data_IF_456088273097
#
_entry.id   IF_456088273097
#
_cell.length_a   1.000
_cell.length_b   1.000
_cell.length_c   1.000
_cell.angle_alpha   90.00
_cell.angle_beta   90.00
_cell.angle_gamma   90.00
#
_symmetry.space_group_name_H-M   'P 1'
#
loop_
_entity.id
_entity.type
_entity.pdbx_description
1 polymer ?
#
# COMPACT_ATOMS: atom_id res chain seq x y z
N UNK A 1 -57.64 -10.28 -4.49
CA UNK A 1 -57.45 -11.05 -3.40
C UNK A 1 -58.38 -12.22 -3.46
N UNK A 2 -58.93 -13.14 -5.22
CA UNK A 2 -59.43 -13.61 -5.45
C UNK A 2 -58.75 -14.54 -6.73
N UNK A 3 -57.90 -14.18 -7.15
CA UNK A 3 -56.60 -15.22 -7.87
C UNK A 3 -55.64 -15.91 -7.63
N UNK A 4 -55.58 -15.80 -6.25
CA UNK A 4 -54.58 -17.06 -5.34
C UNK A 4 -55.05 -18.32 -5.08
N UNK A 5 -56.50 -18.17 -4.66
CA UNK A 5 -57.55 -19.16 -3.95
C UNK A 5 -57.88 -20.07 -5.30
N UNK A 6 -57.79 -20.06 -6.61
CA UNK A 6 -58.58 -20.90 -7.73
C UNK A 6 -56.95 -22.11 -7.90
N UNK A 7 -56.16 -21.89 -7.58
CA UNK A 7 -54.89 -22.38 -8.18
C UNK A 7 -54.44 -23.64 -6.94
N UNK A 8 -54.61 -23.62 -5.88
CA UNK A 8 -54.66 -24.25 -4.62
C UNK A 8 -55.65 -25.57 -4.67
N UNK A 9 -56.82 -25.59 -5.35
CA UNK A 9 -57.65 -26.34 -5.69
C UNK A 9 -57.24 -27.69 -6.09
N UNK A 10 -56.28 -27.17 -7.43
CA UNK A 10 -56.68 -28.08 -8.54
C UNK A 10 -54.88 -29.40 -8.18
N UNK A 11 -54.31 -28.60 -7.37
CA UNK A 11 -53.26 -29.28 -7.17
C UNK A 11 -53.25 -30.35 -6.17
N UNK A 12 -54.49 -31.01 -5.28
CA UNK A 12 -55.14 -31.55 -4.22
C UNK A 12 -55.75 -32.82 -5.09
N UNK A 13 -56.10 -32.44 -6.31
CA UNK A 13 -57.29 -33.46 -7.01
C UNK A 13 -56.24 -34.49 -8.18
N UNK A 14 -55.01 -34.67 -8.35
CA UNK A 14 -54.19 -35.55 -8.83
C UNK A 14 -53.12 -36.19 -7.96
N UNK A 15 -53.67 -36.68 -7.00
CA UNK A 15 -53.13 -37.54 -6.06
C UNK A 15 -53.49 -38.54 -5.49
N UNK A 16 -54.96 -38.98 -5.73
CA UNK A 16 -55.52 -40.50 -5.38
C UNK A 16 -56.10 -41.11 -6.69
N UNK A 17 -55.30 -42.46 -7.18
CA UNK A 17 -55.07 -42.81 -8.67
C UNK A 17 -54.57 -43.92 -7.90
N UNK A 18 -54.54 -44.88 -6.83
CA UNK A 18 -54.42 -46.30 -7.05
C UNK A 18 -55.26 -47.23 -7.72
N UNK A 19 -55.34 -47.69 -8.46
CA UNK A 19 -56.07 -48.95 -8.94
C UNK A 19 -55.00 -50.23 -9.87
N UNK A 20 -55.48 -50.95 -8.86
CA UNK A 20 -54.74 -52.47 -8.56
C UNK A 20 -55.57 -53.18 -9.41
N UNK A 21 -55.18 -54.37 -10.00
CA UNK A 21 -55.08 -55.48 -10.43
C UNK A 21 -55.97 -56.27 -11.37
N UNK A 22 -55.74 -56.88 -12.65
CA UNK A 22 -56.38 -58.08 -12.93
C UNK A 22 -57.08 -58.16 -14.80
N UNK A 23 -56.43 -58.79 -14.86
CA UNK A 23 -57.20 -60.38 -15.49
C UNK A 23 -56.10 -60.59 -17.04
N UNK A 24 -56.24 -62.27 -17.23
CA UNK A 24 -54.94 -62.79 -17.06
C UNK A 24 -54.72 -63.48 -18.58
N UNK A 25 -53.44 -64.35 -18.14
CA UNK A 25 -52.81 -64.96 -19.43
C UNK A 25 -53.90 -65.75 -20.64
N UNK A 26 -53.14 -65.42 -21.88
CA UNK A 26 -53.26 -66.03 -22.98
C UNK A 26 -52.41 -66.91 -23.42
N UNK A 27 -51.68 -68.21 -23.27
CA UNK A 27 -50.46 -68.41 -24.55
C UNK A 27 -51.10 -68.66 -25.95
N UNK A 28 -50.15 -68.31 -26.72
CA UNK A 28 -50.01 -68.96 -27.76
C UNK A 28 -48.50 -68.50 -28.66
N UNK A 29 -48.06 -69.79 -29.16
CA UNK A 29 -46.67 -70.32 -29.59
C UNK A 29 -47.12 -70.10 -31.13
N UNK A 30 -46.18 -69.12 -31.92
CA UNK A 30 -45.60 -69.37 -33.38
C UNK A 30 -44.32 -68.87 -32.92
N UNK A 31 -43.78 -70.27 -33.10
CA UNK A 31 -42.09 -69.93 -33.73
C UNK A 31 -41.99 -69.88 -34.83
N UNK A 32 -41.77 -68.46 -35.60
CA UNK A 32 -41.18 -68.75 -36.75
C UNK A 32 -39.70 -68.09 -36.86
N UNK A 33 -38.82 -69.07 -37.51
CA UNK A 33 -37.84 -68.84 -37.54
C UNK A 33 -37.14 -67.91 -38.36
N UNK A 34 -36.52 -66.48 -37.85
CA UNK A 34 -36.04 -65.55 -38.57
C UNK A 34 -34.46 -65.56 -38.30
N UNK A 35 -33.72 -66.60 -39.43
CA UNK A 35 -32.47 -66.05 -39.44
C UNK A 35 -32.07 -64.43 -39.30
N UNK A 36 -31.76 -63.99 -38.22
CA UNK A 36 -31.31 -62.86 -38.05
C UNK A 36 -30.02 -62.63 -38.78
N UNK A 37 -29.90 -61.62 -39.91
CA UNK A 37 -28.53 -61.45 -40.53
C UNK A 37 -28.11 -60.31 -39.61
N UNK A 38 -27.08 -60.46 -39.07
CA UNK A 38 -25.68 -59.91 -37.95
C UNK A 38 -25.79 -58.28 -39.15
N UNK A 39 -26.45 -57.68 -38.51
CA UNK A 39 -25.95 -55.76 -38.94
C UNK A 39 -24.54 -56.19 -38.14
N UNK A 40 -23.55 -55.57 -38.92
CA UNK A 40 -22.10 -55.11 -38.28
C UNK A 40 -22.97 -53.79 -36.67
N UNK A 41 -22.93 -53.92 -35.45
CA UNK A 41 -22.50 -53.44 -34.70
C UNK A 41 -21.54 -52.38 -34.66
N UNK A 42 -21.96 -50.87 -35.26
CA UNK A 42 -20.95 -49.92 -35.23
C UNK A 42 -21.08 -49.27 -33.94
N UNK A 43 -20.69 -49.69 -33.07
CA UNK A 43 -20.47 -49.01 -31.68
C UNK A 43 -19.72 -47.71 -32.05
N UNK A 44 -20.06 -46.57 -31.74
CA UNK A 44 -19.74 -45.36 -32.18
C UNK A 44 -18.80 -45.12 -30.91
N UNK A 45 -17.39 -45.28 -31.05
CA UNK A 45 -15.92 -45.10 -30.69
C UNK A 45 -16.13 -44.00 -29.92
N UNK A 46 -17.14 -43.61 -28.87
CA UNK A 46 -16.76 -42.99 -27.93
C UNK A 46 -15.52 -42.56 -27.15
N UNK A 47 -13.98 -42.27 -27.95
CA UNK A 47 -12.80 -41.89 -27.32
C UNK A 47 -13.02 -41.18 -26.50
N UNK A 48 -13.11 -41.66 -25.23
CA UNK A 48 -13.11 -41.03 -23.81
C UNK A 48 -12.28 -39.74 -23.83
N UNK A 49 -12.64 -38.72 -24.13
CA UNK A 49 -11.89 -37.38 -24.40
C UNK A 49 -10.58 -37.77 -23.28
N UNK A 50 -9.55 -37.43 -23.29
CA UNK A 50 -8.55 -37.71 -21.97
C UNK A 50 -8.92 -35.95 -21.44
N UNK A 51 -9.30 -36.15 -20.38
CA UNK A 51 -10.17 -35.07 -19.36
C UNK A 51 -8.69 -34.45 -19.28
N UNK A 52 -8.50 -33.04 -19.26
CA UNK A 52 -7.09 -32.54 -18.88
C UNK A 52 -6.76 -32.27 -17.12
N UNK A 53 -5.49 -32.70 -16.83
CA UNK A 53 -5.38 -33.58 -15.48
C UNK A 53 -4.87 -31.64 -15.49
N UNK A 54 -4.10 -30.73 -15.94
CA UNK A 54 -3.72 -29.52 -15.62
C UNK A 54 -4.58 -28.60 -16.36
N UNK A 55 -4.43 -27.28 -15.37
CA UNK A 55 -5.08 -26.06 -16.21
C UNK A 55 -4.73 -25.82 -17.89
N UNK A 56 -5.30 -25.39 -18.65
CA UNK A 56 -5.32 -24.51 -20.29
C UNK A 56 -4.44 -23.45 -19.69
N UNK A 57 -3.46 -23.51 -20.85
CA UNK A 57 -2.33 -22.79 -20.88
C UNK A 57 -2.63 -21.36 -21.34
N UNK A 58 -2.62 -20.50 -21.11
CA UNK A 58 -2.82 -19.21 -21.44
C UNK A 58 -1.32 -18.72 -22.23
N UNK A 59 -1.71 -18.11 -23.55
CA UNK A 59 0.16 -17.23 -24.03
C UNK A 59 0.10 -16.00 -23.44
N UNK A 60 -0.63 -14.97 -22.80
CA UNK A 60 -0.61 -14.07 -22.45
C UNK A 60 -0.98 -13.67 -21.30
N UNK A 61 -0.81 -14.68 -20.27
CA UNK A 61 -1.48 -14.52 -18.94
C UNK A 61 -0.40 -13.49 -18.28
N UNK A 62 -1.06 -12.58 -17.22
CA UNK A 62 0.12 -11.85 -15.85
C UNK A 62 0.33 -12.94 -15.27
N UNK A 63 1.38 -13.27 -15.01
CA UNK A 63 2.25 -14.10 -14.09
C UNK A 63 3.01 -12.68 -12.95
N UNK A 64 3.09 -13.69 -11.65
CA UNK A 64 3.58 -13.07 -10.84
C UNK A 64 5.05 -13.41 -10.85
N UNK A 65 5.96 -11.89 -10.69
CA UNK A 65 7.42 -11.75 -11.55
C UNK A 65 8.55 -11.80 -10.39
N UNK A 66 8.15 -11.84 -9.20
CA UNK A 66 8.97 -11.50 -8.09
C UNK A 66 9.56 -13.03 -7.91
N UNK A 67 10.58 -12.92 -7.23
CA UNK A 67 11.29 -13.75 -7.22
C UNK A 67 11.54 -14.44 -6.10
N UNK A 68 11.05 -13.66 -5.35
CA UNK A 68 10.96 -14.10 -3.93
C UNK A 68 9.19 -14.15 -3.89
N UNK A 69 9.26 -14.98 -2.92
CA UNK A 69 7.69 -15.55 -2.59
C UNK A 69 6.99 -14.43 -1.79
N UNK A 70 5.77 -14.34 -1.48
CA UNK A 70 5.27 -13.30 -0.80
C UNK A 70 5.52 -13.17 0.63
N UNK A 71 6.65 -13.17 1.32
CA UNK A 71 7.51 -12.83 2.08
C UNK A 71 7.92 -11.46 2.32
N UNK A 72 8.15 -10.76 3.07
CA UNK A 72 8.86 -9.56 3.11
C UNK A 72 8.08 -8.59 1.72
N UNK A 73 6.90 -8.07 2.06
CA UNK A 73 6.42 -7.50 1.25
C UNK A 73 6.33 -6.19 1.85
N UNK A 74 6.51 -5.06 1.48
CA UNK A 74 6.22 -3.51 1.97
C UNK A 74 4.56 -3.46 2.47
N UNK A 75 4.80 -2.54 3.45
CA UNK A 75 3.22 -2.19 3.70
C UNK A 75 2.96 -1.45 2.80
N UNK A 76 1.67 -1.60 1.77
CA UNK A 76 0.32 -2.16 2.77
C UNK A 76 0.62 -3.71 1.81
N UNK A 77 1.23 -4.04 1.22
CA UNK A 77 0.93 -5.31 0.37
C UNK A 77 1.27 -6.27 1.15
N UNK A 78 2.11 -6.25 2.53
CA UNK A 78 2.02 -7.35 3.59
C UNK A 78 0.90 -7.73 4.30
N UNK A 79 0.33 -6.66 5.16
CA UNK A 79 -0.94 -7.36 5.38
C UNK A 79 -2.20 -7.38 4.73
N UNK A 80 -2.20 -7.09 3.50
CA UNK A 80 -2.98 -7.98 2.54
C UNK A 80 -2.78 -9.33 2.21
N UNK A 81 -1.77 -9.47 2.24
CA UNK A 81 -1.14 -11.38 1.99
C UNK A 81 -1.48 -11.98 3.01
N UNK A 82 -1.29 -11.65 4.15
CA UNK A 82 -1.34 -12.07 5.54
C UNK A 82 -3.27 -12.63 5.44
N UNK A 83 -4.15 -11.72 4.95
CA UNK A 83 -5.46 -11.55 4.87
C UNK A 83 -5.72 -12.95 3.95
N UNK A 84 -5.20 -12.39 2.97
CA UNK A 84 -6.25 -13.18 1.51
C UNK A 84 -5.18 -14.69 1.46
N UNK A 85 -3.77 -14.58 1.48
CA UNK A 85 -2.79 -15.35 1.48
C UNK A 85 -2.70 -16.43 2.22
N UNK A 86 -2.20 -16.09 3.58
CA UNK A 86 -1.97 -16.59 4.86
C UNK A 86 -3.22 -17.74 5.29
N UNK A 87 -3.99 -16.84 5.05
CA UNK A 87 -5.80 -17.94 5.54
C UNK A 87 -5.71 -18.76 5.53
N UNK A 88 -5.14 -19.47 3.80
CA UNK A 88 -5.62 -20.44 3.05
C UNK A 88 -4.70 -21.39 3.47
N UNK A 89 -5.02 -22.94 3.58
CA UNK A 89 -3.90 -23.77 3.77
C UNK A 89 -3.05 -23.55 2.71
N UNK A 90 -2.01 -24.25 3.81
CA UNK A 90 -0.54 -24.73 2.79
C UNK A 90 -0.40 -24.94 1.27
N UNK A 91 -0.85 -26.11 1.10
CA UNK A 91 -0.83 -26.89 -0.30
C UNK A 91 -2.06 -26.12 -1.05
N UNK A 92 -2.85 -25.61 -0.88
CA UNK A 92 -3.87 -24.67 -1.46
C UNK A 92 -2.87 -23.30 -2.03
N UNK A 93 -2.83 -22.70 -0.91
CA UNK A 93 -1.39 -21.70 -0.79
C UNK A 93 -0.42 -22.08 -2.45
N UNK A 94 0.66 -22.90 -2.14
CA UNK A 94 1.21 -23.62 -3.05
C UNK A 94 1.03 -24.00 -4.81
N UNK A 95 -0.66 -24.11 -4.45
CA UNK A 95 -0.87 -24.55 -6.03
C UNK A 95 -1.56 -22.96 -6.73
N UNK A 96 -2.04 -22.13 -5.60
CA UNK A 96 -2.78 -20.93 -6.22
C UNK A 96 -1.19 -19.96 -6.47
N UNK A 97 -0.23 -20.31 -5.99
CA UNK A 97 1.07 -19.53 -6.73
C UNK A 97 1.84 -20.25 -8.01
N UNK A 98 1.84 -21.33 -8.10
CA UNK A 98 1.65 -22.13 -9.13
C UNK A 98 0.78 -21.55 -10.46
N UNK A 99 -0.51 -21.35 -10.34
CA UNK A 99 -1.24 -20.85 -11.22
C UNK A 99 -0.65 -19.35 -11.19
N UNK A 100 -0.42 -18.25 -10.43
CA UNK A 100 0.61 -16.83 -10.60
C UNK A 100 1.71 -16.79 -11.25
N UNK A 101 2.26 -17.68 -11.28
CA UNK A 101 3.84 -18.00 -12.08
C UNK A 101 3.88 -18.69 -13.44
N UNK A 102 2.80 -19.54 -13.46
CA UNK A 102 2.42 -20.08 -15.02
C UNK A 102 1.90 -19.12 -15.92
N UNK A 103 1.44 -18.21 -15.18
CA UNK A 103 0.51 -17.08 -15.63
C UNK A 103 -1.00 -17.63 -15.86
N UNK A 104 -1.68 -18.15 -15.59
CA UNK A 104 -2.75 -18.22 -15.47
C UNK A 104 -4.32 -17.25 -15.59
N UNK A 105 -3.55 -16.10 -15.16
CA UNK A 105 -4.79 -15.25 -15.40
C UNK A 105 -4.84 -14.59 -16.19
N UNK A 106 -5.61 -14.10 -16.92
CA UNK A 106 -5.82 -13.57 -18.44
C UNK A 106 -6.03 -12.22 -17.78
N UNK A 107 -6.57 -11.45 -17.16
CA UNK A 107 -6.96 -10.20 -17.05
C UNK A 107 -6.82 -9.96 -15.55
N UNK A 108 -6.46 -8.70 -14.77
CA UNK A 108 -6.45 -8.31 -13.33
C UNK A 108 -6.71 -6.73 -13.37
N UNK A 109 -8.21 -6.41 -13.17
CA UNK A 109 -8.38 -4.89 -13.33
C UNK A 109 -8.71 -4.44 -11.80
N UNK A 110 -8.04 -3.30 -11.30
CA UNK A 110 -8.00 -3.20 -9.97
C UNK A 110 -9.12 -1.71 -10.16
N UNK A 111 -10.08 -1.35 -9.14
CA UNK A 111 -11.12 -0.49 -9.71
C UNK A 111 -11.57 0.07 -8.22
N UNK A 112 -12.37 1.13 -7.97
CA UNK A 112 -12.72 1.90 -6.59
C UNK A 112 -13.55 0.60 -6.16
N UNK A 113 -13.99 -0.51 -6.91
CA UNK A 113 -15.14 -0.84 -6.55
C UNK A 113 -14.28 -2.59 -5.65
N UNK A 114 -12.88 -2.76 -6.26
CA UNK A 114 -12.35 -4.09 -5.54
C UNK A 114 -12.01 -4.53 -7.17
N UNK A 115 -11.21 -5.52 -7.24
CA UNK A 115 -10.31 -6.29 -8.12
C UNK A 115 -11.32 -7.46 -8.80
N UNK A 116 -11.48 -7.37 -10.26
CA UNK A 116 -12.01 -7.98 -11.16
C UNK A 116 -10.80 -9.20 -12.14
N UNK A 117 -11.01 -10.59 -12.31
CA UNK A 117 -9.85 -10.89 -12.63
C UNK A 117 -10.46 -12.22 -13.44
N UNK A 118 -9.81 -12.64 -14.34
CA UNK A 118 -10.15 -14.20 -15.15
C UNK A 118 -9.09 -14.86 -15.03
N UNK A 119 -8.98 -16.31 -14.14
CA UNK A 119 -8.26 -17.12 -14.23
C UNK A 119 -8.40 -18.27 -14.83
N UNK A 120 -7.56 -18.58 -15.62
CA UNK A 120 -8.23 -19.86 -16.70
C UNK A 120 -7.96 -21.36 -15.43
N UNK A 121 -8.86 -22.43 -15.50
CA UNK A 121 -8.09 -23.16 -15.02
C UNK A 121 -8.38 -24.26 -15.82
N UNK A 122 -8.85 -25.66 -15.22
CA UNK A 122 -9.17 -26.94 -16.18
C UNK A 122 -10.46 -26.64 -17.40
N UNK A 123 -11.32 -25.42 -17.13
CA UNK A 123 -12.65 -25.75 -17.90
C UNK A 123 -11.73 -24.67 -18.80
N UNK A 124 -13.12 -24.70 -20.12
CA UNK A 124 -12.66 -23.87 -21.10
C UNK A 124 -12.59 -22.41 -21.34
N UNK A 125 -13.86 -21.86 -20.28
CA UNK A 125 -14.13 -21.32 -19.87
C UNK A 125 -13.19 -20.47 -18.73
N UNK A 126 -12.68 -19.45 -18.65
CA UNK A 126 -11.77 -18.92 -17.59
C UNK A 126 -12.95 -18.75 -16.55
N UNK A 127 -12.60 -18.74 -14.89
CA UNK A 127 -13.45 -18.69 -13.88
C UNK A 127 -13.07 -16.90 -13.54
N UNK A 128 -14.39 -16.72 -13.18
CA UNK A 128 -14.31 -14.76 -12.55
C UNK A 128 -14.18 -14.58 -11.46
N UNK A 129 -13.14 -14.15 -11.08
CA UNK A 129 -13.04 -13.53 -9.67
C UNK A 129 -13.45 -12.56 -9.29
N UNK A 130 -13.51 -12.11 -8.43
CA UNK A 130 -13.98 -10.95 -7.57
C UNK A 130 -13.15 -10.76 -6.20
N UNK A 131 -12.73 -9.69 -5.43
CA UNK A 131 -12.05 -9.48 -4.45
C UNK A 131 -12.48 -8.21 -4.28
N UNK A 132 -13.58 -7.76 -2.92
CA UNK A 132 -14.15 -6.86 -2.67
C UNK A 132 -13.61 -6.00 -1.04
N UNK A 133 -13.40 -5.22 -1.27
CA UNK A 133 -13.14 -4.78 0.46
C UNK A 133 -14.47 -3.73 0.48
N UNK A 134 -14.33 -3.11 2.07
CA UNK A 134 -15.63 -2.10 2.27
C UNK A 134 -15.12 -0.77 2.12
N UNK A 135 -15.92 -0.18 1.69
CA UNK A 135 -15.68 1.45 0.79
C UNK A 135 -16.06 2.09 1.89
N UNK A 136 -15.58 3.44 2.14
CA UNK A 136 -15.42 4.36 3.13
C UNK A 136 -16.27 5.66 2.07
N UNK A 137 -17.26 6.12 3.17
CA UNK A 137 -17.59 6.94 2.83
C UNK A 137 -17.23 8.43 2.07
N UNK A 138 -17.66 9.13 1.09
CA UNK A 138 -17.43 10.23 0.87
C UNK A 138 -17.04 11.44 2.47
N UNK A 139 -17.66 11.16 2.84
CA UNK A 139 -17.41 12.37 4.12
C UNK A 139 -16.22 11.58 5.17
N UNK A 140 -16.23 10.06 5.26
CA UNK A 140 -14.66 10.04 6.02
C UNK A 140 -13.59 10.33 5.23
N UNK A 141 -13.76 9.96 3.66
CA UNK A 141 -12.38 10.52 2.96
C UNK A 141 -12.08 12.07 3.10
N UNK A 142 -12.99 12.90 3.10
CA UNK A 142 -12.92 14.58 3.75
C UNK A 142 -12.42 14.49 4.93
N UNK A 143 -12.87 13.93 6.01
CA UNK A 143 -12.31 14.02 7.06
C UNK A 143 -10.41 13.22 7.11
N UNK A 144 -10.26 12.25 6.52
CA UNK A 144 -9.15 11.41 6.25
C UNK A 144 -8.29 12.50 5.47
N UNK A 145 -8.63 13.03 4.36
CA UNK A 145 -7.84 13.99 3.78
C UNK A 145 -7.55 15.38 4.64
N UNK A 146 -8.20 15.51 5.53
CA UNK A 146 -8.06 17.16 5.94
C UNK A 146 -7.37 16.94 7.09
N UNK A 147 -6.98 15.63 7.64
CA UNK A 147 -5.85 14.93 8.50
C UNK A 147 -4.63 14.79 8.38
N UNK A 148 -5.12 14.27 7.08
CA UNK A 148 -3.30 14.31 6.37
C UNK A 148 -2.91 15.76 5.17
N UNK A 149 -3.73 16.66 5.06
CA UNK A 149 -3.71 17.85 4.62
C UNK A 149 -2.70 18.66 5.89
N UNK A 150 -3.05 18.38 7.29
CA UNK A 150 -2.00 19.12 8.19
C UNK A 150 -0.66 18.69 8.20
N UNK A 151 -0.09 17.70 8.03
CA UNK A 151 1.17 16.78 7.92
C UNK A 151 1.78 16.92 6.62
N UNK A 152 3.08 17.25 6.01
CA UNK A 152 3.35 17.80 4.94
C UNK A 152 4.33 16.50 4.48
N UNK A 153 4.60 15.50 5.67
CA UNK A 153 5.10 14.52 5.23
C UNK A 153 4.47 13.52 4.27
N UNK A 154 2.86 13.28 5.07
CA UNK A 154 1.89 12.36 3.89
C UNK A 154 1.80 12.92 2.27
N UNK A 155 1.74 14.06 1.92
CA UNK A 155 1.83 14.54 0.60
C UNK A 155 2.83 14.58 -0.11
N UNK A 156 4.37 15.08 0.62
CA UNK A 156 5.35 15.23 -0.29
C UNK A 156 5.59 13.25 -0.31
N UNK A 157 5.61 12.52 0.36
CA UNK A 157 5.46 10.89 0.29
C UNK A 157 4.78 10.15 -0.68
N UNK A 158 3.50 10.75 -0.20
CA UNK A 158 2.64 10.13 -1.51
C UNK A 158 2.16 11.11 -3.16
N UNK A 159 3.11 11.54 -3.39
CA UNK A 159 3.59 12.54 -4.73
C UNK A 159 4.63 11.87 -5.19
N UNK A 160 5.77 11.06 -4.08
CA UNK A 160 6.83 10.64 -4.89
C UNK A 160 6.36 8.92 -4.93
N UNK A 161 5.05 8.82 -5.04
CA UNK A 161 4.48 6.95 -4.63
C UNK A 161 4.73 6.33 -4.02
N UNK A 162 5.35 6.81 -2.58
CA UNK A 162 5.76 5.68 -1.83
C UNK A 162 4.54 6.19 -0.50
N UNK A 163 4.83 5.06 0.05
CA UNK A 163 4.15 5.32 1.34
C UNK A 163 4.36 5.52 2.34
N UNK A 164 3.87 6.77 2.58
CA UNK A 164 4.30 7.21 4.11
C UNK A 164 4.20 6.18 6.12
N UNK A 165 5.55 6.46 6.30
CA UNK A 165 5.41 5.93 7.74
C UNK A 165 4.53 6.09 8.63
N UNK A 166 3.39 5.58 9.20
CA UNK A 166 2.73 5.81 10.24
C UNK A 166 1.04 6.43 9.43
N UNK A 167 0.96 6.21 7.94
CA UNK A 167 -0.10 6.62 7.56
C UNK A 167 -1.66 6.42 7.55
N UNK A 168 -1.60 5.04 8.13
CA UNK A 168 -2.89 4.84 9.02
C UNK A 168 -3.21 5.37 10.30
N UNK A 169 -2.39 6.05 10.75
CA UNK A 169 -2.31 7.21 12.37
C UNK A 169 -3.90 8.37 11.87
N UNK A 170 -4.36 8.50 10.67
CA UNK A 170 -5.69 9.38 9.93
C UNK A 170 -6.42 8.41 10.18
N UNK A 171 -6.23 7.64 9.66
CA UNK A 171 -7.47 6.28 9.73
C UNK A 171 -8.07 6.41 11.01
N UNK A 172 -7.06 5.87 12.11
CA UNK A 172 -7.38 5.04 13.02
C UNK A 172 -7.88 6.35 13.97
N UNK A 173 -7.08 7.13 13.73
CA UNK A 173 -7.97 8.39 14.57
C UNK A 173 -9.43 8.98 14.57
N UNK A 174 -10.39 8.22 13.10
CA UNK A 174 -11.63 8.47 12.82
C UNK A 174 -11.93 6.66 13.13
N UNK A 175 -11.36 6.25 13.76
CA UNK A 175 -12.09 4.47 14.00
C UNK A 175 -11.89 3.72 12.32
N UNK A 176 -11.33 4.10 11.25
CA UNK A 176 -11.37 3.54 10.51
C UNK A 176 -9.86 2.61 10.29
N UNK A 177 -9.32 1.89 9.40
CA UNK A 177 -8.36 0.72 9.10
C UNK A 177 -7.94 1.00 7.07
N UNK A 178 -7.31 1.32 6.64
CA UNK A 178 -6.93 1.56 5.55
C UNK A 178 -6.62 0.32 5.22
N UNK A 179 -6.07 -0.60 5.61
CA UNK A 179 -5.84 -2.25 5.30
C UNK A 179 -7.07 -2.93 6.19
N UNK A 180 -8.04 -3.88 5.12
CA UNK A 180 -8.99 -4.75 5.91
C UNK A 180 -8.16 -5.65 7.14
N UNK A 181 -8.44 -5.97 8.63
CA UNK A 181 -8.03 -6.35 9.72
C UNK A 181 -8.73 -7.57 9.75
N UNK A 182 -9.68 -7.85 9.10
CA UNK A 182 -10.56 -9.05 9.39
C UNK A 182 -11.32 -9.76 7.57
N UNK A 183 -11.36 -10.84 7.45
CA UNK A 183 -11.64 -11.75 6.69
C UNK A 183 -13.19 -10.94 5.94
N UNK A 184 -14.50 -10.73 7.29
CA UNK A 184 -15.02 -10.13 7.37
C UNK A 184 -15.11 -8.66 6.41
N UNK A 185 -14.10 -8.00 6.59
CA UNK A 185 -14.36 -6.79 5.57
C UNK A 185 -14.01 -6.71 4.47
N UNK A 186 -14.00 -8.42 3.57
CA UNK A 186 -13.37 -8.64 2.11
C UNK A 186 -14.18 -9.90 1.93
N UNK A 187 -14.51 -9.40 0.62
CA UNK A 187 -15.83 -10.07 -0.15
C UNK A 187 -14.97 -11.03 -0.97
N UNK A 188 -14.81 -12.02 -0.81
CA UNK A 188 -13.93 -12.96 -2.48
C UNK A 188 -15.84 -13.64 -2.88
N UNK A 189 -15.72 -13.24 -4.44
CA UNK A 189 -16.36 -14.58 -5.14
C UNK A 189 -15.51 -14.76 -6.06
N UNK A 190 -15.74 -16.76 -6.01
CA UNK A 190 -15.40 -17.04 -7.78
C UNK A 190 -16.36 -18.00 -8.02
N UNK A 191 -16.61 -18.34 -9.72
CA UNK A 191 -17.59 -18.81 -10.26
C UNK A 191 -17.25 -20.87 -10.37
N UNK A 192 -16.01 -21.39 -9.58
CA UNK A 192 -15.47 -22.16 -9.54
C UNK A 192 -15.89 -23.23 -9.07
N UNK A 193 -17.31 -22.95 -8.10
CA UNK A 193 -17.85 -23.41 -6.77
C UNK A 193 -17.63 -23.98 -5.38
N UNK A 194 -16.02 -23.60 -6.00
CA UNK A 194 -15.23 -24.04 -4.89
C UNK A 194 -14.94 -22.97 -3.51
N UNK A 195 -15.62 -22.02 -3.90
CA UNK A 195 -15.16 -20.28 -3.05
C UNK A 195 -16.24 -20.44 -2.08
N UNK A 196 -16.65 -19.86 -0.87
CA UNK A 196 -17.26 -19.79 -0.34
C UNK A 196 -16.98 -18.79 0.95
N UNK A 197 -17.91 -17.84 1.96
CA UNK A 197 -17.63 -16.97 2.49
C UNK A 197 -17.05 -16.82 3.44
N UNK A 198 -16.47 -17.94 4.04
CA UNK A 198 -15.21 -18.20 4.72
C UNK A 198 -14.02 -18.71 4.57
N UNK A 199 -13.92 -19.35 3.13
CA UNK A 199 -12.58 -20.28 2.94
C UNK A 199 -12.38 -19.46 1.32
N UNK A 200 -11.18 -19.17 0.72
CA UNK A 200 -11.09 -18.59 -0.71
C UNK A 200 -10.74 -20.01 -1.30
N UNK A 201 -11.30 -19.90 -2.47
CA UNK A 201 -10.63 -20.86 -3.23
C UNK A 201 -9.11 -20.67 -4.29
N UNK A 202 -8.42 -21.51 -4.55
CA UNK A 202 -7.50 -21.55 -5.36
C UNK A 202 -6.67 -20.35 -6.48
N UNK A 203 -8.53 -20.05 -6.81
CA UNK A 203 -8.28 -18.49 -7.95
C UNK A 203 -8.25 -17.19 -7.26
N UNK A 204 -8.82 -17.61 -5.93
CA UNK A 204 -9.14 -16.31 -5.08
C UNK A 204 -7.10 -15.46 -4.64
N UNK A 205 -6.78 -16.75 -4.54
CA UNK A 205 -5.41 -16.80 -3.59
C UNK A 205 -4.04 -16.20 -4.82
N UNK A 206 -4.22 -17.13 -5.84
CA UNK A 206 -3.79 -16.57 -7.16
C UNK A 206 -3.97 -14.88 -7.47
N UNK A 207 -5.20 -14.23 -7.55
CA UNK A 207 -5.47 -13.09 -7.36
C UNK A 207 -5.05 -12.32 -6.65
N UNK A 208 -4.87 -12.63 -5.31
CA UNK A 208 -4.58 -11.94 -4.01
C UNK A 208 -3.17 -11.75 -4.13
N UNK A 209 -2.26 -12.90 -4.57
CA UNK A 209 -0.76 -12.30 -4.94
C UNK A 209 -1.05 -11.95 -5.83
N UNK A 210 -1.17 -11.64 -7.03
CA UNK A 210 -1.39 -10.74 -7.25
C UNK A 210 -1.51 -9.24 -7.38
N UNK A 211 -2.16 -9.17 -6.48
CA UNK A 211 -2.94 -7.65 -6.10
C UNK A 211 -1.99 -7.47 -4.94
N UNK A 212 -1.33 -8.04 -4.44
CA UNK A 212 -0.02 -7.90 -3.44
C UNK A 212 1.17 -7.70 -4.16
N UNK A 213 1.63 -8.53 -5.23
CA UNK A 213 2.75 -7.61 -6.10
C UNK A 213 2.05 -6.62 -6.46
N UNK A 214 0.94 -6.32 -7.09
CA UNK A 214 0.71 -4.90 -7.83
C UNK A 214 1.02 -3.68 -6.80
N UNK A 215 -0.04 -4.41 -5.34
CA UNK A 215 0.11 -3.19 -4.13
C UNK A 215 1.58 -2.78 -3.60
N UNK A 216 2.52 -3.66 -3.72
CA UNK A 216 4.53 -3.68 -3.80
C UNK A 216 4.36 -2.73 -4.49
N UNK A 217 4.19 -2.66 -6.02
CA UNK A 217 4.94 -1.78 -7.10
C UNK A 217 4.31 -0.48 -6.91
N UNK A 218 2.87 -0.01 -6.52
CA UNK A 218 2.12 0.88 -6.37
C UNK A 218 1.26 0.91 -5.22
N UNK A 219 1.65 1.54 -4.33
CA UNK A 219 1.22 1.32 -3.15
C UNK A 219 -0.11 2.47 -2.88
N UNK A 220 -0.35 3.12 -4.21
CA UNK A 220 -1.74 4.01 -4.26
C UNK A 220 -2.92 3.03 -4.60
N UNK A 221 -2.62 1.87 -4.78
CA UNK A 221 -3.88 1.07 -4.81
C UNK A 221 -4.77 0.90 -3.73
N UNK A 222 -3.87 0.81 -2.48
CA UNK A 222 -4.68 0.15 -1.69
C UNK A 222 -5.90 1.30 -0.93
N UNK A 223 -5.61 2.71 -1.29
CA UNK A 223 -6.62 3.82 -1.30
C UNK A 223 -7.88 3.35 -2.59
N UNK A 224 -7.58 3.33 -3.47
CA UNK A 224 -8.28 3.17 -4.98
C UNK A 224 -9.22 1.45 -4.05
N UNK A 225 -8.78 0.68 -3.38
CA UNK A 225 -9.48 -0.67 -3.09
C UNK A 225 -10.64 -0.22 -1.88
N UNK A 226 -10.43 1.09 -1.26
CA UNK A 226 -11.18 1.93 -0.23
C UNK A 226 -12.37 2.64 -1.22
N UNK A 227 -12.25 3.02 -2.17
CA UNK A 227 -12.95 3.53 -3.00
C UNK A 227 -12.58 5.10 -3.35
N UNK A 228 -11.43 5.45 -3.41
CA UNK A 228 -11.09 6.84 -3.80
C UNK A 228 -9.86 6.16 -4.83
N UNK A 229 -9.85 6.76 -5.94
CA UNK A 229 -8.91 6.74 -6.90
C UNK A 229 -7.13 7.41 -6.32
N UNK A 230 -6.16 6.71 -6.50
CA UNK A 230 -4.73 7.41 -5.71
C UNK A 230 -4.75 8.67 -6.62
N UNK A 231 -4.73 8.85 -7.48
CA UNK A 231 -4.52 10.18 -8.18
C UNK A 231 -5.85 11.38 -7.77
N UNK A 232 -6.99 10.69 -7.13
CA UNK A 232 -8.07 11.34 -6.96
C UNK A 232 -7.51 12.28 -5.50
N UNK A 233 -6.98 11.47 -4.49
CA UNK A 233 -6.26 11.50 -3.85
C UNK A 233 -5.70 12.51 -3.40
N UNK A 234 -4.82 12.51 -4.65
CA UNK A 234 -3.54 13.56 -4.35
C UNK A 234 -3.91 14.98 -5.08
N UNK A 235 -4.67 14.98 -5.94
CA UNK A 235 -5.81 15.98 -5.99
C UNK A 235 -5.92 16.85 -5.25
N UNK A 236 -6.90 15.88 -3.97
CA UNK A 236 -7.22 16.25 -3.26
C UNK A 236 -6.59 16.64 -1.91
N UNK A 237 -5.67 16.43 -1.69
CA UNK A 237 -4.53 16.87 -0.45
C UNK A 237 -3.89 17.89 -1.07
N UNK A 238 -3.29 17.86 -2.31
CA UNK A 238 -3.22 18.97 -3.05
C UNK A 238 -3.78 20.63 -2.63
N UNK A 239 -4.95 20.59 -3.15
CA UNK A 239 -5.90 21.19 -2.87
C UNK A 239 -6.43 21.51 -1.39
N UNK A 240 -6.63 20.88 -0.46
CA UNK A 240 -6.66 20.78 0.78
C UNK A 240 -5.92 21.51 1.83
N UNK A 241 -3.93 21.72 0.78
CA UNK A 241 -3.29 22.37 1.50
C UNK A 241 -3.38 23.58 0.71
N UNK A 242 -3.57 23.54 0.16
CA UNK A 242 -3.39 24.83 -0.73
C UNK A 242 -4.29 25.87 -0.03
N UNK A 243 -5.17 25.18 0.54
CA UNK A 243 -6.89 25.99 1.37
C UNK A 243 -5.99 26.01 2.35
N UNK A 244 -5.23 25.26 3.01
CA UNK A 244 -5.17 25.57 4.39
C UNK A 244 -3.57 26.35 4.70
N UNK A 245 -2.91 26.18 3.61
CA UNK A 245 -1.76 27.07 3.46
C UNK A 245 -2.61 29.01 3.15
N UNK A 246 -3.12 29.09 2.51
CA UNK A 246 -3.90 30.42 2.00
C UNK A 246 -4.31 30.90 3.12
N UNK A 247 -3.05 31.81 3.43
CA UNK A 247 -2.73 32.74 4.54
C UNK A 247 -1.79 32.46 5.45
N UNK A 248 -1.32 31.50 5.33
CA UNK A 248 0.05 31.23 7.03
C UNK A 248 1.39 30.14 5.96
N UNK A 249 1.71 30.83 4.73
CA UNK A 249 3.07 30.44 4.86
C UNK A 249 4.02 30.24 5.39
N UNK A 250 3.83 29.33 6.47
CA UNK A 250 4.53 28.77 7.42
C UNK A 250 5.69 27.99 6.81
N UNK A 251 6.86 28.60 6.07
CA UNK A 251 7.96 27.79 5.95
C UNK A 251 8.88 28.14 6.97
N UNK A 252 9.12 27.02 8.10
CA UNK A 252 9.47 26.91 9.43
C UNK A 252 8.98 27.82 10.45
N UNK A 253 8.53 27.13 11.54
CA UNK A 253 8.93 28.56 12.44
C UNK A 253 10.16 29.21 12.23
N UNK A 254 9.41 30.74 12.01
CA UNK A 254 10.93 31.65 12.05
C UNK A 254 11.03 31.53 13.64
N UNK A 255 12.12 31.62 14.17
CA UNK A 255 12.43 31.43 15.48
C UNK A 255 12.33 32.88 15.81
N UNK A 256 11.63 33.07 17.17
CA UNK A 256 11.01 34.03 17.87
C UNK A 256 11.87 35.32 17.47
N UNK A 257 12.01 35.79 16.49
CA UNK A 257 12.64 37.39 16.51
C UNK A 257 12.25 38.18 17.57
N UNK A 258 13.33 38.01 18.46
CA UNK A 258 13.51 39.13 19.80
C UNK A 258 12.81 40.57 19.01
N UNK A 259 11.31 40.44 20.03
CA UNK A 259 10.89 41.94 19.84
C UNK A 259 11.84 43.17 20.86
N UNK A 260 12.99 42.88 20.27
CA UNK A 260 13.75 43.90 20.76
C UNK A 260 13.39 45.77 20.34
N UNK A 261 12.64 46.23 20.59
CA UNK A 261 11.83 47.49 20.34
C UNK A 261 12.92 48.62 20.06
N UNK A 262 14.14 48.69 19.50
CA UNK A 262 14.71 49.27 19.30
C UNK A 262 15.00 49.92 18.06
N UNK A 263 14.60 50.74 16.81
CA UNK A 263 14.45 51.12 15.74
C UNK A 263 16.01 51.27 15.07
N UNK A 264 16.65 49.88 14.78
CA UNK A 264 18.04 49.79 13.97
C UNK A 264 18.27 50.79 13.90
N UNK A 265 19.84 51.55 13.75
CA UNK A 265 19.75 52.56 12.62
C UNK A 265 20.24 52.13 11.46
N UNK A 266 19.48 52.70 10.57
CA UNK A 266 19.51 52.59 9.01
C UNK A 266 21.34 51.98 8.49
N UNK A 267 20.85 51.06 7.92
CA UNK A 267 22.52 50.30 7.34
C UNK A 267 23.65 50.40 7.10
N UNK A 268 23.37 51.79 7.02
CA UNK A 268 24.91 52.82 6.33
C UNK A 268 25.66 53.81 7.59
N UNK A 269 24.63 53.63 8.73
CA UNK A 269 25.29 54.30 9.87
C UNK A 269 25.75 52.48 10.83
N UNK A 270 25.30 51.34 10.47
CA UNK A 270 26.00 50.18 11.06
C UNK A 270 27.00 49.54 10.17
N UNK A 271 27.62 50.22 9.23
CA UNK A 271 28.54 48.95 8.30
C UNK A 271 29.74 48.99 9.03
N UNK A 272 30.50 49.97 10.32
CA UNK A 272 31.56 49.61 10.37
C UNK A 272 31.63 48.84 11.79
N UNK A 273 30.26 48.47 12.19
CA UNK A 273 29.90 47.29 13.49
C UNK A 273 29.01 46.55 13.30
N UNK A 274 29.00 45.97 12.24
CA UNK A 274 27.99 45.05 11.52
C UNK A 274 28.23 43.86 11.70
N UNK A 275 30.08 43.66 12.07
CA UNK A 275 30.16 42.79 12.40
C UNK A 275 30.19 42.05 13.66
N UNK A 276 30.55 43.11 14.98
CA UNK A 276 30.55 43.36 15.77
C UNK A 276 28.70 43.32 16.95
N UNK A 277 28.86 42.45 17.69
CA UNK A 277 27.85 41.89 19.09
C UNK A 277 27.00 43.63 19.03
N UNK A 278 25.97 43.84 18.53
CA UNK A 278 25.55 45.02 19.16
C UNK A 278 24.80 44.93 20.75
N UNK A 279 25.51 45.97 21.35
CA UNK A 279 25.17 45.79 22.82
C UNK A 279 26.25 45.16 23.99
N UNK A 280 25.57 45.08 25.10
CA UNK A 280 26.75 44.69 25.94
C UNK A 280 26.60 42.97 26.09
N UNK A 281 27.02 41.95 25.39
CA UNK A 281 26.75 40.64 25.64
C UNK A 281 27.67 40.22 26.89
N UNK A 282 26.46 40.61 28.02
CA UNK A 282 26.57 39.93 29.26
C UNK A 282 27.07 38.49 28.68
N UNK A 283 27.85 38.02 29.75
CA UNK A 283 28.81 36.64 29.51
C UNK A 283 27.65 35.53 29.60
N UNK A 284 26.85 35.49 30.15
CA UNK A 284 25.77 35.08 30.78
C UNK A 284 25.27 34.56 29.52
N UNK A 285 24.92 35.46 28.21
CA UNK A 285 23.72 35.53 27.61
C UNK A 285 23.98 34.52 25.82
N UNK A 286 24.89 34.43 26.36
CA UNK A 286 25.61 34.04 25.35
C UNK A 286 26.51 32.16 24.91
N UNK A 287 25.93 31.33 26.02
CA UNK A 287 26.39 29.91 26.37
C UNK A 287 25.00 29.49 25.47
N UNK A 288 24.77 29.84 24.43
CA UNK A 288 23.98 28.78 23.10
C UNK A 288 25.03 27.53 23.21
N UNK A 289 24.64 26.56 24.41
CA UNK A 289 25.57 25.05 24.72
C UNK A 289 25.12 24.89 23.21
N UNK A 290 26.19 24.02 22.16
CA UNK A 290 25.52 23.73 20.66
C UNK A 290 24.87 22.31 20.93
N UNK A 291 23.47 22.63 20.59
CA UNK A 291 22.81 21.03 20.93
C UNK A 291 23.53 20.16 19.89
N UNK A 292 23.85 18.88 20.64
CA UNK A 292 24.72 18.29 20.07
C UNK A 292 24.16 17.54 18.33
N UNK A 293 24.41 18.50 17.23
CA UNK A 293 24.51 18.05 16.18
C UNK A 293 25.18 16.78 15.40
N UNK A 294 24.38 16.16 14.91
CA UNK A 294 25.30 14.56 14.52
C UNK A 294 26.33 15.30 13.99
N UNK A 295 27.72 14.63 14.33
CA UNK A 295 29.29 15.32 13.47
C UNK A 295 29.22 14.84 12.20
N UNK A 296 29.59 15.61 11.18
CA UNK A 296 29.37 15.74 10.33
C UNK A 296 28.46 15.59 9.09
N UNK A 297 27.00 15.85 9.58
CA UNK A 297 25.73 15.65 9.51
C UNK A 297 25.53 16.74 7.67
N UNK A 298 26.29 17.59 7.07
CA UNK A 298 26.23 17.95 5.89
C UNK A 298 27.15 17.25 5.32
N UNK A 299 27.94 16.58 5.87
CA UNK A 299 29.10 15.38 4.85
C UNK A 299 28.22 14.28 4.64
N UNK A 300 27.36 14.36 5.46
CA UNK A 300 26.67 12.55 5.77
C UNK A 300 25.61 12.65 4.78
N UNK A 301 25.25 14.00 4.82
CA UNK A 301 23.94 14.13 3.45
C UNK A 301 24.12 13.86 1.78
N UNK A 302 25.56 14.22 1.66
CA UNK A 302 26.07 14.17 0.48
C UNK A 302 26.77 12.82 -0.30
N UNK A 303 26.15 12.31 0.76
CA UNK A 303 26.76 10.42 0.62
C UNK A 303 27.98 10.60 0.23
N UNK A 304 28.27 9.13 -0.26
CA UNK A 304 29.88 8.65 -1.01
C UNK A 304 29.98 9.48 -2.37
N UNK A 305 31.13 10.05 -2.34
CA UNK A 305 31.81 10.53 -3.40
C UNK A 305 31.75 9.47 -4.92
N UNK A 306 31.77 10.14 -5.84
CA UNK A 306 31.74 9.44 -7.05
C UNK A 306 33.13 9.67 -7.30
N UNK A 307 34.07 9.78 -6.64
CA UNK A 307 35.39 10.12 -7.30
C UNK A 307 36.09 8.70 -7.14
N UNK A 308 36.78 7.54 -7.80
CA UNK A 308 37.37 6.48 -7.17
C UNK A 308 38.95 6.46 -6.51
N UNK A 309 39.07 7.13 -5.48
CA UNK A 309 39.84 7.35 -4.29
C UNK A 309 40.10 5.83 -3.64
N UNK A 310 41.36 5.93 -3.28
CA UNK A 310 41.83 4.75 -2.38
C UNK A 310 41.00 4.97 -1.27
N UNK A 311 40.34 5.73 -0.71
CA UNK A 311 39.78 6.15 0.67
C UNK A 311 38.99 7.22 0.09
N UNK A 312 37.52 7.06 0.85
CA UNK A 312 36.53 7.83 1.21
C UNK A 312 36.25 8.78 0.98
N UNK A 313 36.08 10.04 -0.01
CA UNK A 313 36.28 11.52 0.49
C UNK A 313 35.66 12.30 1.77
N UNK A 314 34.41 11.36 1.98
CA UNK A 314 33.99 11.90 3.27
C UNK A 314 34.64 11.76 4.57
N UNK A 315 35.30 10.49 4.25
CA UNK A 315 35.88 10.00 5.85
C UNK A 315 37.26 11.33 5.74
N UNK A 316 37.42 11.40 4.67
CA UNK A 316 38.76 12.32 4.84
C UNK A 316 38.35 13.80 4.96
N UNK A 317 37.39 14.06 4.47
CA UNK A 317 37.19 15.84 4.97
C UNK A 317 36.45 15.81 6.43
N UNK A 318 35.97 14.33 7.05
CA UNK A 318 35.55 14.35 8.41
C UNK A 318 36.65 14.54 8.76
N UNK A 319 37.77 14.32 9.00
CA UNK A 319 38.99 14.29 10.06
C UNK A 319 39.50 15.31 9.82
N UNK A 320 39.59 16.24 8.84
CA UNK A 320 40.26 17.28 8.57
C UNK A 320 39.16 18.44 9.48
N UNK A 321 37.79 18.19 9.16
CA UNK A 321 36.90 19.08 9.69
C UNK A 321 37.16 19.22 11.18
N UNK A 322 37.02 17.94 11.90
CA UNK A 322 37.42 17.34 13.41
C UNK A 322 38.90 18.28 13.95
N UNK A 323 39.93 17.88 12.82
CA UNK A 323 41.47 18.53 13.40
C UNK A 323 40.77 20.16 13.47
N UNK A 324 40.29 20.81 12.25
CA UNK A 324 40.21 22.19 12.77
C UNK A 324 39.54 22.53 13.83
N UNK A 325 37.96 21.93 13.86
CA UNK A 325 37.39 22.19 14.93
C UNK A 325 37.82 21.85 16.08
N UNK A 326 39.13 21.04 16.72
CA UNK A 326 39.66 20.89 18.10
C UNK A 326 40.41 21.89 18.30
N UNK A 327 41.31 22.43 17.49
CA UNK A 327 42.04 23.44 17.11
C UNK A 327 41.39 24.91 17.59
N UNK A 328 40.51 25.23 16.77
CA UNK A 328 39.58 26.12 16.69
C UNK A 328 39.11 26.55 18.35
N UNK A 329 38.51 25.38 18.99
CA UNK A 329 37.77 24.85 20.29
C UNK A 329 39.29 25.40 21.34
N UNK A 330 40.50 24.78 20.89
CA UNK A 330 41.19 25.56 22.04
C UNK A 330 41.72 26.89 22.10
N UNK A 331 41.84 27.63 20.60
CA UNK A 331 41.94 29.44 20.58
C UNK A 331 41.18 29.79 21.05
N UNK A 332 39.72 29.29 21.07
CA UNK A 332 38.58 29.88 21.15
C UNK A 332 39.03 29.86 23.47
N UNK A 333 39.35 29.15 23.52
CA UNK A 333 39.41 28.49 25.23
C UNK A 333 40.82 29.46 25.65
N UNK A 334 41.61 29.61 24.90
CA UNK A 334 42.99 30.20 25.35
C UNK A 334 42.50 31.46 24.96
N UNK A 335 41.87 32.55 24.51
CA UNK A 335 41.60 33.57 23.98
C UNK A 335 40.48 33.98 25.17
N UNK A 336 39.78 32.93 25.87
CA UNK A 336 38.90 33.48 27.12
C UNK A 336 39.81 33.14 28.24
N UNK A 337 41.08 32.96 27.80
CA UNK A 337 41.87 32.62 29.79
C UNK A 337 42.63 33.91 29.66
N UNK A 338 43.01 34.76 28.61
CA UNK A 338 43.87 36.27 28.83
C UNK A 338 42.89 37.19 30.08
N UNK A 339 43.53 37.13 31.13
CA UNK A 339 42.96 38.21 32.22
C UNK A 339 42.94 40.08 31.63
N UNK A 340 41.62 40.56 31.65
CA UNK A 340 41.51 41.92 30.90
C UNK A 340 41.94 42.65 31.61
N UNK A 341 43.91 42.67 31.86
CA UNK A 341 44.02 43.18 33.36
C UNK A 341 45.20 44.73 32.11
N UNK A 342 45.25 44.85 31.55
CA UNK A 342 46.23 45.57 30.62
C UNK A 342 45.94 47.16 29.25
N UNK A 343 44.71 47.74 29.93
CA UNK A 343 44.21 49.50 29.55
C UNK A 343 43.74 49.99 30.47
N UNK A 344 44.59 50.47 31.30
CA UNK A 344 44.54 51.09 32.45
C UNK A 344 45.81 51.62 32.96
N UNK A 345 46.68 51.95 32.18
CA UNK A 345 47.55 52.96 32.65
C UNK A 345 47.83 54.09 31.28
N UNK A 346 47.72 55.05 31.12
CA UNK A 346 48.21 56.17 30.75
C UNK A 346 47.34 57.24 30.81
N UNK A 347 47.66 58.31 32.35
CA UNK A 347 47.21 59.25 32.40
C UNK A 347 48.18 60.25 33.22
N UNK A 348 49.09 60.00 33.27
CA UNK A 348 50.06 61.56 34.10
C UNK A 348 51.54 61.56 33.21
N UNK A 349 50.83 63.06 32.48
CA UNK A 349 52.17 64.20 32.25
C UNK A 349 52.11 64.71 31.13
N UNK A 350 51.39 66.15 30.97
CA UNK A 350 52.35 67.29 31.22
C UNK A 350 51.35 68.43 31.67
N UNK A 351 51.59 69.24 32.44
CA UNK A 351 51.71 70.57 32.99
C UNK A 351 52.62 71.47 31.91
#
# INVERSE_FOLDING_TARGET
MQLNAERDALAESLAKSDFVSDVPEIINTVSVGLRAIATPSFAPNFRAQRRQEGPRRLKHGIRFRRKENLDALPWPAAPWTTLLCESAPQGLLDEALDYARQGQTASLIITAHGVEAAVQGREPRAYQVRIDADVFSGSDWERVVQIMAREALYSAKLLAGEMPPQVEAPFQSLGLTLVPTSMKEVRCTCNCGQCTPTASCKHVVCVAALLAERLAGDPLLAFTLRGLDGQKLLERLQEARAIATRGIARAHSMPPIADSGTHAPPIDACLAHFWRPLGECTPDSTESLPEPFAAHALLKRLGQSPLGGKFPLVGLLASIYESIALEGQKLRDEEGALPDAALNDDSSLDD
#
